data_IF_884458048668
#
_entry.id   IF_884458048668
#
_cell.length_a   1.000
_cell.length_b   1.000
_cell.length_c   1.000
_cell.angle_alpha   90.00
_cell.angle_beta   90.00
_cell.angle_gamma   90.00
#
_symmetry.space_group_name_H-M   'P 1'
#
loop_
_entity.id
_entity.type
_entity.pdbx_description
1 polymer ?
#
# COMPACT_ATOMS: atom_id res chain seq x y z
N UNK A 1 -12.27 0.50 -1.30
CA UNK A 1 -12.03 1.61 -0.74
C UNK A 1 -12.44 3.06 -1.77
N UNK A 2 -12.13 2.77 -2.91
CA UNK A 2 -12.26 4.08 -3.82
C UNK A 2 -13.65 4.49 -3.96
N UNK A 3 -14.65 3.34 -4.72
CA UNK A 3 -16.37 3.66 -4.53
C UNK A 3 -16.94 4.14 -3.25
N UNK A 4 -16.87 3.61 -2.16
CA UNK A 4 -16.79 4.17 -1.01
C UNK A 4 -16.21 5.49 -0.43
N UNK A 5 -15.52 5.48 -0.92
CA UNK A 5 -15.02 7.01 -0.89
C UNK A 5 -15.88 8.09 -1.58
N UNK A 6 -16.15 7.54 -2.93
CA UNK A 6 -16.65 8.14 -3.90
C UNK A 6 -18.80 8.58 -3.27
N UNK A 7 -18.62 7.82 -2.99
CA UNK A 7 -20.59 8.01 -1.96
C UNK A 7 -20.15 8.78 -1.04
N UNK A 8 -19.09 8.56 -0.21
CA UNK A 8 -19.05 9.68 0.88
C UNK A 8 -19.89 9.48 2.17
N UNK A 9 -21.03 8.98 2.23
CA UNK A 9 -22.21 8.91 2.92
C UNK A 9 -21.30 8.24 4.34
N UNK A 10 -22.54 8.18 5.07
CA UNK A 10 -21.97 7.52 6.53
C UNK A 10 -22.74 6.11 6.08
N UNK A 11 -23.16 5.75 5.66
CA UNK A 11 -23.30 3.98 5.17
C UNK A 11 -22.24 3.31 4.55
N UNK A 12 -21.83 4.70 3.35
CA UNK A 12 -20.38 3.95 3.21
C UNK A 12 -18.94 3.68 4.01
N UNK A 13 -19.21 4.64 5.23
CA UNK A 13 -18.01 4.73 6.25
C UNK A 13 -17.95 4.06 7.15
N UNK A 14 -19.46 3.27 7.53
CA UNK A 14 -19.70 2.34 8.03
C UNK A 14 -19.73 0.73 7.32
N UNK A 15 -19.33 1.11 6.15
CA UNK A 15 -19.22 -0.33 5.26
C UNK A 15 -18.08 -0.50 4.93
N UNK A 16 -17.14 0.69 5.32
CA UNK A 16 -15.73 0.27 5.16
C UNK A 16 -15.08 -0.19 6.39
N UNK A 17 -15.68 0.72 7.66
CA UNK A 17 -15.38 0.05 8.84
C UNK A 17 -15.78 -1.29 8.92
N UNK A 18 -16.65 -1.52 8.48
CA UNK A 18 -17.34 -3.18 9.11
C UNK A 18 -16.09 -4.15 7.68
N UNK A 19 -16.18 -4.10 6.85
CA UNK A 19 -15.07 -4.58 6.21
C UNK A 19 -13.41 -4.83 6.59
N UNK A 20 -12.73 -3.70 7.45
CA UNK A 20 -11.87 -3.32 7.95
C UNK A 20 -11.64 -4.45 9.00
N UNK A 21 -13.06 -4.13 9.86
CA UNK A 21 -12.73 -5.01 11.06
C UNK A 21 -13.07 -6.31 10.68
N UNK A 22 -13.34 -6.91 9.93
CA UNK A 22 -13.95 -8.37 9.25
C UNK A 22 -12.02 -8.65 9.17
N UNK A 23 -11.49 -8.13 7.89
CA UNK A 23 -9.92 -8.38 8.06
C UNK A 23 -8.85 -8.52 9.20
N UNK A 24 -9.15 -7.20 10.19
CA UNK A 24 -8.09 -7.51 11.16
C UNK A 24 -8.35 -8.42 12.63
N UNK A 25 -9.98 -8.91 12.25
CA UNK A 25 -10.17 -10.25 12.63
C UNK A 25 -9.40 -11.42 12.60
N UNK A 26 -8.72 -11.62 11.38
CA UNK A 26 -7.78 -12.31 10.75
C UNK A 26 -6.46 -12.34 11.70
N UNK A 27 -6.19 -13.06 12.21
CA UNK A 27 -4.61 -13.41 13.21
C UNK A 27 -3.70 -14.14 12.24
N UNK A 28 -3.77 -14.55 10.77
CA UNK A 28 -2.81 -15.07 10.12
C UNK A 28 -3.16 -14.87 8.79
N UNK A 29 -2.58 -14.23 7.77
CA UNK A 29 -2.94 -13.79 6.17
C UNK A 29 -2.71 -15.06 5.50
N UNK A 30 -3.54 -15.53 4.57
CA UNK A 30 -2.93 -17.06 3.41
C UNK A 30 -1.90 -16.40 3.41
N UNK A 31 -1.41 -17.30 2.05
CA UNK A 31 -0.11 -16.88 1.00
C UNK A 31 -0.71 -15.88 0.12
N UNK A 32 -1.96 -15.28 -0.53
CA UNK A 32 -2.30 -15.08 -1.21
C UNK A 32 -2.04 -13.07 -0.94
N UNK A 33 -2.47 -13.63 0.54
CA UNK A 33 -2.96 -11.95 1.09
C UNK A 33 -1.86 -11.31 1.91
N UNK A 34 -0.73 -12.49 1.97
CA UNK A 34 0.64 -12.11 2.61
C UNK A 34 1.32 -11.27 1.54
N UNK A 35 1.53 -11.76 0.35
CA UNK A 35 1.94 -10.86 -1.17
C UNK A 35 2.93 -9.78 -0.64
N UNK A 36 3.72 -9.12 -1.32
CA UNK A 36 4.40 -7.98 -1.03
C UNK A 36 3.56 -6.88 -1.97
N UNK A 37 3.19 -6.99 -3.12
CA UNK A 37 2.52 -6.07 -3.68
C UNK A 37 0.56 -6.39 -2.82
N UNK A 38 -0.27 -7.19 -2.73
CA UNK A 38 -1.34 -7.04 -1.89
C UNK A 38 -1.10 -6.63 -0.60
N UNK A 39 -0.15 -6.22 0.41
CA UNK A 39 0.23 -6.26 1.45
C UNK A 39 0.46 -4.16 1.35
N UNK A 40 1.35 -4.09 0.07
CA UNK A 40 2.09 -2.92 -0.14
C UNK A 40 0.33 -2.34 -0.65
N UNK A 41 0.05 -2.63 -1.32
CA UNK A 41 -1.96 -2.13 -1.69
C UNK A 41 -2.53 -1.89 -0.76
N UNK A 42 -2.78 -2.43 0.43
CA UNK A 42 -3.77 -2.72 1.41
C UNK A 42 -2.89 -1.29 2.44
N UNK A 43 -2.28 -1.55 3.05
CA UNK A 43 -1.16 -0.57 3.34
C UNK A 43 -1.61 1.45 2.93
N UNK A 44 -1.14 1.32 1.54
CA UNK A 44 -1.39 2.19 1.24
C UNK A 44 -2.94 2.68 0.83
N UNK A 45 -3.81 1.88 0.57
CA UNK A 45 -5.17 2.00 0.39
C UNK A 45 -5.73 2.79 2.15
N UNK A 46 -5.19 1.52 2.93
CA UNK A 46 -6.10 2.54 4.19
C UNK A 46 -5.44 3.61 4.72
N UNK A 47 -4.29 3.99 4.60
CA UNK A 47 -3.67 4.58 5.34
C UNK A 47 -4.19 6.18 4.22
N UNK A 48 -4.27 5.80 2.46
CA UNK A 48 -4.85 7.27 1.91
C UNK A 48 -6.31 7.30 2.24
N UNK A 49 -7.08 6.31 2.66
CA UNK A 49 -8.08 6.83 3.17
C UNK A 49 -8.92 6.81 4.33
N UNK A 50 -7.29 6.74 5.48
CA UNK A 50 -8.05 6.94 6.67
C UNK A 50 -8.95 8.03 7.32
N UNK A 51 -8.75 9.32 6.60
CA UNK A 51 -10.00 10.48 7.21
C UNK A 51 -11.29 10.37 6.77
N UNK A 52 -11.40 8.96 5.51
CA UNK A 52 -12.46 9.07 5.21
C UNK A 52 -13.56 8.09 5.93
N UNK A 53 -12.51 6.92 6.41
CA UNK A 53 -13.58 5.88 7.41
C UNK A 53 -13.25 5.93 8.94
N UNK A 54 -11.42 5.87 9.06
CA UNK A 54 -11.26 5.77 10.68
C UNK A 54 -10.90 7.31 11.39
N UNK A 55 -11.24 8.49 10.78
CA UNK A 55 -10.71 9.81 11.73
C UNK A 55 -12.47 9.76 12.43
N UNK A 56 -13.51 9.04 11.66
CA UNK A 56 -14.42 9.57 12.70
C UNK A 56 -14.98 8.23 13.83
N UNK A 57 -13.90 7.18 13.15
CA UNK A 57 -14.45 6.19 14.23
C UNK A 57 -13.89 6.32 15.67
N UNK A 58 -14.36 5.19 16.43
CA UNK A 58 -13.85 4.98 18.12
C UNK A 58 -12.41 4.98 18.19
N UNK A 59 -11.74 5.08 19.34
CA UNK A 59 -10.12 4.88 19.37
C UNK A 59 -10.09 3.09 19.29
N UNK A 60 -10.48 2.19 19.73
CA UNK A 60 -10.34 1.12 19.78
C UNK A 60 -10.28 0.75 18.23
N UNK A 61 -11.07 0.95 17.32
CA UNK A 61 -10.79 0.67 15.93
C UNK A 61 -9.80 1.58 15.48
N UNK A 62 -9.46 2.97 15.19
CA UNK A 62 -8.22 3.43 15.31
C UNK A 62 -6.74 2.56 15.73
N UNK A 63 -6.83 2.37 16.91
CA UNK A 63 -5.40 1.42 17.43
C UNK A 63 -5.37 -0.10 16.92
N UNK A 64 -6.68 -0.84 16.36
CA UNK A 64 -6.18 -1.45 15.46
C UNK A 64 -6.05 -1.77 14.37
N UNK A 65 -6.63 -0.96 13.66
CA UNK A 65 -6.21 -0.67 12.32
C UNK A 65 -5.11 -0.28 11.99
N UNK A 66 -4.07 0.69 13.00
CA UNK A 66 -2.77 1.01 13.11
C UNK A 66 -1.90 0.12 13.38
N UNK A 67 -2.49 -1.03 14.12
CA UNK A 67 -1.23 -2.25 14.34
C UNK A 67 -1.04 -2.98 13.57
N UNK A 68 -2.35 -3.44 12.98
CA UNK A 68 -1.67 -3.87 11.63
C UNK A 68 -1.12 -3.59 10.27
N UNK A 69 -1.31 -2.60 9.81
CA UNK A 69 -0.18 -1.67 8.68
C UNK A 69 1.53 -2.01 9.21
N UNK A 70 1.59 -1.57 10.92
CA UNK A 70 2.74 -1.87 11.83
C UNK A 70 3.51 -3.16 11.51
N UNK A 71 2.72 -4.15 11.67
CA UNK A 71 3.12 -5.47 11.30
C UNK A 71 3.99 -6.06 10.05
N UNK A 72 2.51 -5.79 8.89
CA UNK A 72 2.38 -6.05 7.72
C UNK A 72 3.55 -5.00 6.97
N UNK A 73 3.55 -3.95 7.14
CA UNK A 73 5.09 -3.07 6.73
C UNK A 73 6.47 -3.90 7.40
N UNK A 74 6.68 -4.39 8.50
CA UNK A 74 8.05 -5.26 8.96
C UNK A 74 7.94 -6.21 8.34
N UNK A 75 7.01 -6.94 7.62
CA UNK A 75 6.93 -8.02 6.94
C UNK A 75 7.39 -7.82 5.34
N UNK A 76 6.50 -7.03 4.99
CA UNK A 76 7.13 -6.36 3.65
C UNK A 76 8.31 -5.58 3.40
N UNK A 77 9.01 -5.08 4.21
CA UNK A 77 10.72 -4.48 4.52
C UNK A 77 11.43 -5.67 4.09
N UNK A 78 10.72 -6.76 4.96
CA UNK A 78 12.41 -7.81 4.95
C UNK A 78 11.90 -8.66 3.80
N UNK A 79 10.86 -8.61 3.36
CA UNK A 79 10.41 -9.01 2.04
C UNK A 79 11.22 -8.42 0.64
N UNK A 80 11.29 -7.47 0.70
CA UNK A 80 12.14 -6.71 0.13
C UNK A 80 13.51 -6.68 -0.23
N UNK A 81 13.84 -6.95 -2.08
CA UNK A 81 13.43 -6.63 -3.11
C UNK A 81 12.16 -7.78 -3.66
N UNK A 82 11.08 -7.10 -3.98
CA UNK A 82 9.59 -8.38 -4.21
C UNK A 82 10.38 -9.38 -5.25
N UNK A 83 10.06 -10.62 -5.29
CA UNK A 83 10.17 -11.55 -6.17
C UNK A 83 9.37 -11.09 -7.57
N UNK A 84 8.44 -10.43 -7.85
CA UNK A 84 8.12 -10.10 -9.08
C UNK A 84 8.57 -9.16 -9.76
N UNK A 85 9.27 -9.09 -10.94
CA UNK A 85 9.83 -8.53 -12.09
C UNK A 85 8.92 -7.24 -12.94
N UNK A 86 7.58 -7.33 -12.27
CA UNK A 86 6.62 -6.73 -13.02
C UNK A 86 5.74 -5.58 -12.22
N UNK A 87 5.23 -4.54 -12.60
CA UNK A 87 4.74 -3.29 -11.54
C UNK A 87 4.48 -3.40 -10.19
N UNK A 88 3.71 -4.79 -9.97
CA UNK A 88 3.44 -5.04 -8.82
C UNK A 88 5.00 -5.02 -7.61
N UNK A 89 5.94 -4.85 -7.61
CA UNK A 89 7.39 -4.43 -7.13
C UNK A 89 7.00 -2.79 -7.03
N UNK A 90 6.49 -2.25 -7.92
CA UNK A 90 6.54 -0.79 -7.25
C UNK A 90 5.19 -0.54 -6.71
N UNK A 91 4.32 -1.38 -6.35
CA UNK A 91 3.17 -1.30 -5.31
C UNK A 91 3.85 -1.72 -4.25
N UNK A 92 4.91 -2.58 -3.92
CA UNK A 92 5.18 -3.12 -3.07
C UNK A 92 6.13 -2.00 -2.04
N UNK A 93 6.88 -1.32 -3.04
CA UNK A 93 7.53 -0.38 -2.59
C UNK A 93 6.73 1.07 -1.83
N UNK A 94 5.63 1.45 -2.85
CA UNK A 94 4.62 2.13 -2.26
C UNK A 94 4.16 1.91 -1.12
N UNK A 95 3.91 0.89 -0.77
CA UNK A 95 3.13 0.44 0.21
C UNK A 95 3.76 0.70 1.64
N UNK A 96 5.30 0.41 1.55
CA UNK A 96 6.60 0.80 2.36
C UNK A 96 6.87 1.87 2.50
N UNK A 97 6.76 2.73 1.65
CA UNK A 97 6.89 4.25 1.69
C UNK A 97 5.97 4.78 2.46
N UNK A 98 4.78 4.56 1.99
CA UNK A 98 3.36 5.38 2.95
C UNK A 98 3.06 4.56 3.89
N UNK A 99 3.74 3.40 4.75
CA UNK A 99 3.80 3.23 5.92
C UNK A 99 5.30 4.09 6.39
N UNK A 100 6.25 4.44 5.97
CA UNK A 100 7.25 5.39 6.22
C UNK A 100 7.07 6.91 6.52
N UNK A 101 6.07 7.18 5.88
CA UNK A 101 4.80 8.55 6.22
C UNK A 101 4.38 8.80 7.49
N UNK A 102 3.61 7.72 7.65
CA UNK A 102 2.53 7.54 8.30
C UNK A 102 3.20 7.12 9.95
N UNK A 103 4.17 6.44 9.94
CA UNK A 103 4.98 5.92 11.37
C UNK A 103 6.21 6.55 11.23
N UNK A 104 6.21 7.43 11.90
CA UNK A 104 7.75 8.23 11.81
C UNK A 104 8.58 7.46 12.50
N UNK A 105 8.25 7.05 13.69
CA UNK A 105 9.19 6.08 14.60
C UNK A 105 9.77 4.65 13.79
N UNK A 106 9.76 4.17 12.22
CA UNK A 106 10.15 3.23 11.51
C UNK A 106 10.85 3.88 10.94
N UNK A 107 11.72 5.24 10.36
CA UNK A 107 12.35 5.79 9.80
C UNK A 107 13.00 4.75 8.69
N UNK A 108 13.50 3.94 9.20
CA UNK A 108 14.27 2.77 8.53
C UNK A 108 13.18 1.80 7.25
N UNK A 109 12.17 2.46 7.51
CA UNK A 109 11.32 2.07 6.12
C UNK A 109 11.47 2.86 5.11
N UNK A 110 11.66 4.22 5.04
CA UNK A 110 12.47 5.14 4.35
C UNK A 110 13.51 4.37 2.87
N UNK A 111 14.34 4.31 3.95
CA UNK A 111 16.09 4.10 3.79
C UNK A 111 15.99 2.61 2.80
N UNK A 112 14.97 1.85 3.28
CA UNK A 112 14.90 0.34 2.51
C UNK A 112 14.13 0.69 1.51
N UNK A 113 13.09 1.08 1.45
CA UNK A 113 12.27 1.50 0.20
C UNK A 113 13.40 2.16 -0.93
N UNK A 114 13.98 3.32 -0.90
CA UNK A 114 14.67 4.16 -1.34
C UNK A 114 15.52 3.44 -2.19
N UNK A 115 16.23 2.32 -0.75
CA UNK A 115 17.29 1.78 -1.78
C UNK A 115 17.34 0.38 -3.18
N UNK A 116 15.78 0.77 -3.15
CA UNK A 116 15.38 -0.27 -4.43
C UNK A 116 14.90 -0.04 -5.58
N UNK A 117 14.03 1.31 -5.00
CA UNK A 117 13.27 2.06 -5.89
C UNK A 117 14.02 2.62 -7.21
N UNK A 118 15.35 3.50 -6.97
CA UNK A 118 16.05 3.72 -8.11
C UNK A 118 16.03 2.92 -9.10
N UNK A 119 16.70 1.11 -8.94
CA UNK A 119 16.92 0.26 -9.78
C UNK A 119 15.47 -0.29 -9.99
N UNK A 120 14.27 -0.10 -9.17
CA UNK A 120 13.52 -0.74 -9.80
C UNK A 120 12.48 -0.34 -11.02
N UNK A 121 12.49 1.26 -11.14
CA UNK A 121 12.19 2.47 -11.70
C UNK A 121 12.99 2.05 -13.12
N UNK A 122 14.45 2.41 -13.02
CA UNK A 122 15.50 2.20 -14.01
C UNK A 122 15.24 0.68 -14.87
N UNK A 123 14.53 -0.75 -14.48
CA UNK A 123 14.33 -1.67 -14.69
C UNK A 123 13.09 -1.49 -15.33
N UNK A 124 11.93 -1.26 -15.07
CA UNK A 124 11.24 -1.05 -15.49
C UNK A 124 10.26 0.00 -16.81
N UNK A 125 10.98 1.27 -16.28
CA UNK A 125 10.82 2.48 -17.48
C UNK A 125 12.22 2.37 -18.46
N UNK A 126 11.68 1.66 -19.86
CA UNK A 126 12.73 1.85 -20.83
C UNK A 126 13.21 3.40 -21.23
N UNK A 127 14.08 3.37 -22.10
CA UNK A 127 14.83 4.72 -22.41
C UNK A 127 13.66 5.75 -23.33
N UNK A 128 13.03 5.03 -23.59
CA UNK A 128 11.37 5.81 -24.57
C UNK A 128 10.43 6.39 -23.76
N UNK A 129 10.87 6.05 -22.16
CA UNK A 129 9.95 6.45 -20.88
C UNK A 129 9.10 5.10 -21.09
N UNK A 130 8.75 4.19 -21.79
CA UNK A 130 7.63 2.96 -21.75
C UNK A 130 7.78 2.33 -20.86
N UNK A 131 6.64 1.44 -20.02
CA UNK A 131 6.72 0.39 -19.26
C UNK A 131 7.13 -1.19 -19.96
N UNK A 132 7.59 -1.66 -19.20
CA UNK A 132 9.18 -2.73 -19.81
C UNK A 132 7.80 -3.78 -20.34
N UNK A 133 6.62 -4.18 -19.42
CA UNK A 133 5.92 -4.90 -20.08
C UNK A 133 5.12 -4.48 -21.36
N UNK A 134 5.39 -3.48 -22.11
CA UNK A 134 4.46 -2.90 -23.35
C UNK A 134 2.91 -3.23 -23.12
N UNK A 135 2.29 -2.81 -22.04
CA UNK A 135 1.38 -3.03 -22.09
C UNK A 135 0.58 -1.78 -21.63
N UNK A 136 -0.65 -0.72 -21.95
CA UNK A 136 -1.06 0.86 -21.48
C UNK A 136 -1.50 0.12 -20.38
N UNK A 137 -2.14 -0.91 -19.91
CA UNK A 137 -2.65 -0.61 -18.37
C UNK A 137 -1.64 -0.87 -17.73
N UNK A 138 -0.76 -1.91 -17.46
CA UNK A 138 0.23 -1.66 -16.93
C UNK A 138 1.37 -0.73 -17.22
N UNK A 139 1.32 -0.04 -17.68
CA UNK A 139 1.99 1.50 -17.34
C UNK A 139 1.37 2.21 -16.58
N UNK A 140 -0.01 2.45 -17.12
CA UNK A 140 -0.54 3.30 -16.29
C UNK A 140 -0.44 2.87 -14.72
N UNK A 141 -0.63 1.78 -14.94
CA UNK A 141 -0.50 1.43 -13.07
C UNK A 141 1.04 1.43 -12.33
N UNK A 142 1.69 1.37 -12.78
CA UNK A 142 3.54 1.95 -12.58
C UNK A 142 3.10 3.13 -12.48
N UNK A 143 2.66 4.07 -13.56
CA UNK A 143 2.79 5.69 -13.36
C UNK A 143 1.60 6.34 -12.41
N UNK A 144 0.79 5.26 -11.86
CA UNK A 144 0.13 5.47 -10.54
C UNK A 144 0.75 5.58 -9.47
N UNK A 145 1.44 4.54 -9.38
CA UNK A 145 2.63 3.98 -7.94
C UNK A 145 3.22 5.24 -7.85
N UNK A 146 4.11 5.43 -9.24
CA UNK A 146 5.02 6.75 -9.14
C UNK A 146 4.54 7.53 -8.69
N UNK A 147 3.63 8.41 -9.09
CA UNK A 147 2.82 9.64 -8.83
C UNK A 147 2.24 9.61 -7.54
N UNK A 148 1.92 8.65 -6.66
CA UNK A 148 1.58 8.62 -5.37
C UNK A 148 2.82 8.44 -4.63
N UNK A 149 3.98 8.05 -5.19
CA UNK A 149 5.40 7.89 -4.08
C UNK A 149 5.74 9.11 -4.18
N UNK A 150 5.97 10.37 -5.51
CA UNK A 150 6.18 11.43 -5.53
C UNK A 150 5.44 12.49 -4.54
N UNK A 151 4.07 12.36 -4.17
CA UNK A 151 3.16 13.13 -3.81
C UNK A 151 3.38 13.42 -2.47
#
# INVERSE_FOLDING_TARGET
MRDLRALGTDAARSRARHLVSEFLDEEQLDPLSAQPDVSGARITAWLGHYDFFAASANDDFRQQLMSRPVAEARTLSAALPAEEQDGRALTALKGLLAASVAMPEHANYLTRALKFLTAEVERQILSDGCHIERSPAAHLAALQDLCEIRA
#
